data_IF_690544597358
#
_entry.id   IF_690544597358
#
_cell.length_a   1.000
_cell.length_b   1.000
_cell.length_c   1.000
_cell.angle_alpha   90.00
_cell.angle_beta   90.00
_cell.angle_gamma   90.00
#
_symmetry.space_group_name_H-M   'P 1'
#
loop_
_entity.id
_entity.type
_entity.pdbx_description
1 polymer ?
#
# COMPACT_ATOMS: atom_id res chain seq x y z
N UNK A 1 -4.72 18.08 -18.18
CA UNK A 1 -5.05 16.46 -18.42
C UNK A 1 -3.76 15.94 -18.57
N UNK A 2 -3.51 14.90 -18.00
CA UNK A 2 -2.21 14.24 -18.10
C UNK A 2 -2.65 13.20 -18.08
N UNK A 3 -2.70 12.21 -19.24
CA UNK A 3 -3.30 11.17 -19.33
C UNK A 3 -1.58 10.04 -19.03
N UNK A 4 -2.25 8.85 -18.75
CA UNK A 4 -1.45 7.65 -18.45
C UNK A 4 -1.25 6.51 -19.80
N UNK A 5 0.93 7.30 -20.46
CA UNK A 5 0.31 6.77 -22.13
C UNK A 5 2.13 6.81 -21.90
N UNK A 6 2.57 5.07 -22.25
CA UNK A 6 4.12 4.56 -22.18
C UNK A 6 4.47 4.70 -24.08
N UNK A 7 5.32 5.79 -23.73
CA UNK A 7 5.89 5.78 -25.21
C UNK A 7 6.54 4.91 -25.92
N UNK A 8 7.40 4.01 -25.33
CA UNK A 8 7.92 3.20 -25.07
C UNK A 8 7.31 1.67 -25.07
N UNK A 9 6.54 1.16 -26.40
CA UNK A 9 6.00 -0.14 -25.82
C UNK A 9 7.05 -1.32 -26.40
N UNK A 10 8.10 -1.32 -26.64
CA UNK A 10 9.02 -2.56 -27.06
C UNK A 10 9.53 -3.29 -25.90
N UNK A 11 9.32 -2.82 -24.71
CA UNK A 11 9.20 -3.44 -23.44
C UNK A 11 8.33 -4.28 -22.56
N UNK A 12 7.03 -4.39 -23.51
CA UNK A 12 5.73 -5.14 -23.15
C UNK A 12 5.66 -6.11 -24.55
N UNK A 13 5.43 -7.53 -23.92
CA UNK A 13 5.01 -8.65 -24.61
C UNK A 13 3.83 -8.59 -25.25
N UNK A 14 2.29 -8.15 -24.20
CA UNK A 14 1.06 -8.44 -24.11
C UNK A 14 0.55 -7.18 -23.41
N UNK A 15 -0.34 -6.37 -24.19
CA UNK A 15 -1.07 -5.39 -23.81
C UNK A 15 -2.15 -5.77 -23.73
N UNK A 16 -3.44 -5.72 -23.15
CA UNK A 16 -5.01 -5.93 -23.04
C UNK A 16 -5.50 -4.71 -21.80
N UNK A 17 -6.60 -4.29 -22.22
CA UNK A 17 -7.62 -3.32 -21.95
C UNK A 17 -8.55 -4.08 -21.69
N UNK A 18 -9.28 -4.47 -20.33
CA UNK A 18 -10.70 -4.37 -19.48
C UNK A 18 -11.08 -3.00 -19.53
N UNK A 19 -12.34 -2.94 -19.15
CA UNK A 19 -13.87 -1.83 -18.72
C UNK A 19 -12.74 -1.12 -18.08
N UNK A 20 -11.78 -1.16 -16.90
CA UNK A 20 -11.33 -0.20 -16.07
C UNK A 20 -10.14 -0.43 -15.86
N UNK A 21 -9.68 -1.72 -16.41
CA UNK A 21 -7.92 -2.16 -15.98
C UNK A 21 -7.30 -2.22 -17.25
N UNK A 22 -5.79 -1.78 -17.42
CA UNK A 22 -5.42 -1.99 -18.40
C UNK A 22 -3.80 -3.14 -17.70
N UNK A 23 -3.90 -4.14 -18.74
CA UNK A 23 -2.99 -5.50 -17.83
C UNK A 23 -1.96 -5.57 -18.99
N UNK A 24 -0.18 -5.17 -18.94
CA UNK A 24 0.15 -4.83 -19.48
C UNK A 24 1.68 -6.49 -19.08
N UNK A 25 1.91 -7.31 -19.85
CA UNK A 25 3.20 -7.96 -19.68
C UNK A 25 4.85 -7.51 -20.18
N UNK A 26 5.26 -8.25 -19.09
CA UNK A 26 6.66 -7.32 -19.97
C UNK A 26 7.87 -8.05 -20.46
N UNK A 27 8.01 -7.67 -21.73
CA UNK A 27 8.97 -8.64 -22.52
C UNK A 27 10.07 -9.85 -21.80
N UNK A 28 10.43 -9.20 -20.73
CA UNK A 28 11.48 -10.32 -20.22
C UNK A 28 10.51 -11.45 -19.46
N UNK A 29 9.42 -11.39 -19.01
CA UNK A 29 8.21 -12.05 -18.80
C UNK A 29 8.32 -12.04 -17.16
N UNK A 30 9.40 -11.73 -16.49
CA UNK A 30 9.20 -11.71 -14.76
C UNK A 30 8.25 -10.67 -14.20
N UNK A 31 7.61 -9.68 -15.30
CA UNK A 31 6.45 -8.76 -14.25
C UNK A 31 5.46 -8.57 -15.58
N UNK A 32 4.34 -8.71 -14.96
CA UNK A 32 3.22 -8.30 -15.28
C UNK A 32 1.99 -6.86 -14.34
N UNK A 33 2.36 -6.02 -15.21
CA UNK A 33 1.25 -4.74 -14.40
C UNK A 33 -0.24 -4.82 -14.80
N UNK A 34 -0.67 -4.74 -13.57
CA UNK A 34 -2.16 -4.60 -13.87
C UNK A 34 -2.72 -3.04 -13.33
N UNK A 35 -3.01 -2.36 -14.40
CA UNK A 35 -3.60 -0.80 -13.63
C UNK A 35 -5.20 -0.60 -13.93
N UNK A 36 -5.50 0.28 -13.10
CA UNK A 36 -6.95 0.32 -12.79
C UNK A 36 -7.11 1.67 -12.87
N UNK A 37 -8.31 1.96 -13.89
CA UNK A 37 -8.46 3.57 -13.84
C UNK A 37 -9.05 3.84 -12.46
N UNK A 38 -8.77 4.83 -11.89
CA UNK A 38 -9.51 5.27 -10.80
C UNK A 38 -10.34 6.65 -11.13
N UNK A 39 -11.31 7.21 -10.17
CA UNK A 39 -12.13 8.25 -10.53
C UNK A 39 -11.18 9.61 -10.26
N UNK A 40 -11.55 10.54 -10.97
CA UNK A 40 -10.91 11.83 -10.95
C UNK A 40 -10.95 12.86 -9.45
N UNK A 41 -9.93 12.81 -8.97
CA UNK A 41 -9.96 13.50 -7.32
C UNK A 41 -8.97 15.16 -7.92
N UNK A 42 -10.31 15.78 -7.61
CA UNK A 42 -9.85 17.47 -7.97
C UNK A 42 -9.06 17.96 -9.09
N UNK A 43 -9.48 17.60 -10.42
CA UNK A 43 -9.21 17.98 -12.04
C UNK A 43 -7.84 16.70 -11.95
N UNK A 44 -7.53 15.38 -11.07
CA UNK A 44 -6.46 14.77 -11.63
C UNK A 44 -7.03 13.29 -11.57
N UNK A 45 -6.72 12.71 -13.02
CA UNK A 45 -6.80 11.19 -12.66
C UNK A 45 -5.91 10.46 -11.99
N UNK A 46 -6.28 9.30 -10.84
CA UNK A 46 -5.62 8.47 -10.45
C UNK A 46 -5.89 7.10 -10.93
N UNK A 47 -4.79 6.50 -10.77
CA UNK A 47 -4.74 5.11 -11.08
C UNK A 47 -4.09 4.03 -9.95
N UNK A 48 -4.75 2.73 -9.21
CA UNK A 48 -3.70 1.48 -8.82
C UNK A 48 -2.89 0.79 -9.77
N UNK A 49 -1.82 0.51 -9.42
CA UNK A 49 -1.07 -0.06 -9.78
C UNK A 49 -1.02 -1.60 -9.21
N UNK A 50 -0.92 -2.53 -9.62
CA UNK A 50 -0.78 -3.69 -8.87
C UNK A 50 0.61 -4.67 -10.18
N UNK A 51 1.84 -4.72 -9.00
CA UNK A 51 2.85 -5.90 -10.23
C UNK A 51 3.03 -6.64 -9.59
N UNK A 52 2.46 -7.83 -10.50
CA UNK A 52 2.65 -9.51 -10.02
C UNK A 52 4.62 -9.69 -10.22
N UNK A 53 5.27 -10.48 -9.89
CA UNK A 53 6.68 -10.87 -10.24
C UNK A 53 6.68 -12.34 -10.07
N UNK A 54 7.27 -12.74 -11.04
CA UNK A 54 7.81 -14.58 -11.08
C UNK A 54 8.26 -14.78 -9.64
N UNK A 55 8.62 -13.95 -8.94
CA UNK A 55 9.73 -14.29 -7.43
C UNK A 55 9.01 -14.11 -6.79
N UNK A 56 7.67 -13.23 -6.30
CA UNK A 56 6.86 -12.32 -5.89
C UNK A 56 5.63 -13.52 -5.29
N UNK A 57 5.17 -13.99 -4.00
CA UNK A 57 4.41 -14.98 -3.55
C UNK A 57 3.07 -13.79 -3.79
N UNK A 58 3.10 -12.49 -4.04
CA UNK A 58 2.09 -11.67 -4.31
C UNK A 58 2.03 -10.34 -4.94
N UNK A 59 1.08 -8.90 -4.71
CA UNK A 59 1.13 -8.22 -5.68
C UNK A 59 2.38 -6.96 -4.65
N UNK A 60 2.95 -6.37 -5.31
CA UNK A 60 3.30 -4.86 -5.47
C UNK A 60 2.23 -3.76 -5.72
N UNK A 61 1.58 -2.97 -4.87
CA UNK A 61 0.81 -2.52 -5.14
C UNK A 61 0.90 -0.55 -4.77
N UNK A 62 0.54 -0.23 -5.52
CA UNK A 62 0.74 1.38 -6.04
C UNK A 62 0.30 2.00 -6.03
N UNK A 63 -0.48 3.55 -5.86
CA UNK A 63 -1.47 4.24 -6.11
C UNK A 63 -1.08 5.73 -6.45
N UNK A 64 -1.15 6.59 -7.41
CA UNK A 64 -0.65 7.82 -7.65
C UNK A 64 -1.55 8.16 -8.93
N UNK A 65 -1.00 9.17 -9.69
CA UNK A 65 -1.04 9.82 -10.84
C UNK A 65 -0.53 9.46 -11.85
N UNK A 66 -0.53 9.73 -13.05
CA UNK A 66 -0.30 8.99 -14.13
C UNK A 66 1.55 9.18 -14.00
N UNK A 67 2.27 10.11 -14.19
CA UNK A 67 3.38 9.99 -13.81
C UNK A 67 3.93 9.21 -13.05
N UNK A 68 3.38 8.94 -11.32
CA UNK A 68 3.79 8.43 -10.89
C UNK A 68 4.07 6.79 -11.02
N UNK A 69 2.74 6.57 -11.67
CA UNK A 69 2.70 4.91 -11.93
C UNK A 69 3.70 4.86 -13.23
N UNK A 70 3.56 6.20 -14.39
CA UNK A 70 4.61 5.68 -15.25
C UNK A 70 5.85 5.10 -14.70
N UNK A 71 6.48 6.48 -13.87
CA UNK A 71 7.30 5.96 -13.68
C UNK A 71 8.05 4.52 -12.68
N UNK A 72 7.09 4.32 -11.85
CA UNK A 72 7.34 2.80 -11.33
C UNK A 72 7.56 1.89 -12.50
N UNK A 73 6.28 1.96 -13.11
CA UNK A 73 6.64 0.85 -14.64
C UNK A 73 7.65 0.37 -14.96
N UNK A 74 8.15 1.40 -15.29
CA UNK A 74 10.21 1.73 -16.04
C UNK A 74 10.96 1.68 -15.16
N UNK A 75 10.43 1.94 -14.10
CA UNK A 75 11.55 1.64 -12.75
C UNK A 75 12.08 0.07 -12.44
N UNK A 76 10.48 -0.55 -12.78
CA UNK A 76 10.26 -2.09 -12.18
C UNK A 76 10.76 -2.49 -13.61
N UNK A 77 10.65 -2.49 -14.33
CA UNK A 77 11.43 -3.19 -15.86
C UNK A 77 12.93 -2.70 -15.94
N UNK A 78 13.12 -1.84 -15.57
CA UNK A 78 14.96 -1.74 -15.13
C UNK A 78 15.63 -2.36 -14.25
N UNK A 79 14.83 -2.88 -13.40
CA UNK A 79 15.13 -4.03 -12.45
C UNK A 79 15.73 -3.31 -11.21
N UNK A 80 14.88 -2.27 -10.97
CA UNK A 80 14.99 -1.26 -9.61
C UNK A 80 14.11 -1.87 -8.60
N UNK A 81 14.33 -2.52 -7.41
CA UNK A 81 13.41 -2.61 -6.53
C UNK A 81 12.16 -2.25 -6.31
N UNK A 82 11.06 -2.51 -6.22
CA UNK A 82 9.81 -1.62 -6.20
C UNK A 82 9.35 -2.25 -5.23
N UNK A 83 9.52 -0.98 -3.44
CA UNK A 83 9.23 -1.86 -2.18
C UNK A 83 7.31 -1.46 -2.10
N UNK A 84 6.77 -2.54 -1.97
CA UNK A 84 5.17 -1.95 -1.60
C UNK A 84 4.77 -1.35 -0.32
N UNK A 85 3.62 -0.58 -0.89
CA UNK A 85 3.25 0.96 0.17
C UNK A 85 2.84 0.26 1.05
N UNK A 86 1.79 -0.86 1.31
CA UNK A 86 0.40 -1.64 2.20
C UNK A 86 1.56 -1.84 2.75
N UNK A 87 3.02 -2.44 2.90
CA UNK A 87 3.71 -2.50 4.19
C UNK A 87 4.03 -1.25 5.13
N UNK A 88 4.12 -0.05 4.83
CA UNK A 88 3.90 1.13 5.46
C UNK A 88 3.14 1.06 6.40
N UNK A 89 1.62 0.80 6.00
CA UNK A 89 0.34 0.57 6.92
C UNK A 89 0.43 -0.08 8.10
N UNK A 90 1.14 -1.40 8.23
CA UNK A 90 0.71 -2.16 9.15
C UNK A 90 1.88 -2.00 10.10
N UNK A 91 3.14 -1.34 9.79
CA UNK A 91 4.16 -0.56 10.83
C UNK A 91 3.72 0.71 11.42
N UNK A 92 2.75 0.54 12.51
CA UNK A 92 2.42 1.60 14.13
C UNK A 92 1.26 1.79 13.81
N UNK A 93 0.24 0.95 14.41
CA UNK A 93 -0.18 1.03 15.66
C UNK A 93 0.36 0.15 16.91
N UNK A 94 1.81 0.65 17.30
CA UNK A 94 2.07 0.15 18.79
C UNK A 94 1.09 1.06 19.63
N UNK A 95 0.10 0.41 19.75
CA UNK A 95 -1.07 0.57 20.97
C UNK A 95 0.09 0.90 22.19
N UNK A 96 0.43 1.81 22.62
CA UNK A 96 1.44 1.82 24.14
C UNK A 96 0.20 1.17 24.94
N UNK A 97 0.78 -0.13 26.04
CA UNK A 97 0.33 -0.24 27.18
C UNK A 97 1.02 0.16 27.88
N UNK A 98 0.35 1.46 28.58
CA UNK A 98 0.66 2.55 29.61
C UNK A 98 0.40 0.86 30.72
N UNK A 99 1.28 0.32 30.90
CA UNK A 99 1.54 -0.54 32.72
C UNK A 99 1.52 0.36 33.51
N UNK A 100 0.03 0.24 34.07
CA UNK A 100 0.21 1.46 35.31
C UNK A 100 -0.33 0.36 36.03
N UNK A 101 0.16 -0.26 36.66
CA UNK A 101 0.18 -1.37 37.74
C UNK A 101 -0.23 -0.17 38.72
N UNK A 102 -1.88 -0.28 38.75
CA UNK A 102 -2.60 -0.04 39.99
C UNK A 102 -2.62 -1.23 41.00
N UNK A 103 -1.45 -1.16 42.18
CA UNK A 103 -1.43 -2.02 43.37
C UNK A 103 -3.10 -1.89 43.69
N UNK A 104 -4.04 -2.94 43.66
CA UNK A 104 -5.33 -3.53 43.90
C UNK A 104 -4.88 -3.28 45.34
N UNK A 105 -5.59 -2.20 46.16
CA UNK A 105 -5.62 -2.10 47.69
C UNK A 105 -7.22 -2.73 47.61
N UNK A 106 -7.01 -3.59 48.63
CA UNK A 106 -8.21 -4.23 48.97
C UNK A 106 -9.31 -3.62 49.33
N UNK A 107 -10.81 -3.49 49.15
CA UNK A 107 -11.88 -2.84 49.17
C UNK A 107 -12.25 -3.10 51.19
N UNK A 108 -11.15 -3.35 51.69
CA UNK A 108 -11.31 -3.10 53.21
C UNK A 108 -10.63 -2.57 53.94
N UNK A 109 -9.52 -2.20 53.22
CA UNK A 109 -8.83 -0.92 53.63
C UNK A 109 -8.68 0.34 54.96
N UNK A 110 -10.03 -0.02 54.73
CA UNK A 110 -10.37 1.84 55.49
C UNK A 110 -11.81 1.38 56.63
N UNK A 111 -11.78 0.06 57.12
CA UNK A 111 -13.01 -0.09 57.64
C UNK A 111 -12.85 -0.01 59.47
N UNK A 112 -11.06 0.71 59.25
CA UNK A 112 -10.84 0.80 61.06
C UNK A 112 -10.65 2.32 61.18
N UNK A 113 -11.69 3.28 61.59
CA UNK A 113 -11.27 4.43 62.35
C UNK A 113 -12.30 5.23 62.90
N UNK A 114 -13.24 4.69 63.04
CA UNK A 114 -14.60 5.69 64.03
C UNK A 114 -14.19 5.35 65.42
N UNK A 115 -13.33 5.46 66.15
CA UNK A 115 -13.36 5.78 67.50
C UNK A 115 -13.39 7.09 68.21
N UNK A 116 -13.87 7.52 69.17
CA UNK A 116 -14.00 8.88 70.10
C UNK A 116 -15.39 9.02 69.57
N UNK A 117 -16.40 9.29 70.25
CA UNK A 117 -16.46 9.71 72.11
C UNK A 117 -17.02 8.37 72.99
#
# INVERSE_FOLDING_TARGET
MEFLQFDDLSSFSKIGLDEETLMMHSKCGKYSFYINFKDEVKGIDYYDLAIATQTSNGFINKTGDAKTIKKIVLDTLAGKEVKDDIKKKIEKTSISKSNKTQLKTPFYANAKKRRRK
#
